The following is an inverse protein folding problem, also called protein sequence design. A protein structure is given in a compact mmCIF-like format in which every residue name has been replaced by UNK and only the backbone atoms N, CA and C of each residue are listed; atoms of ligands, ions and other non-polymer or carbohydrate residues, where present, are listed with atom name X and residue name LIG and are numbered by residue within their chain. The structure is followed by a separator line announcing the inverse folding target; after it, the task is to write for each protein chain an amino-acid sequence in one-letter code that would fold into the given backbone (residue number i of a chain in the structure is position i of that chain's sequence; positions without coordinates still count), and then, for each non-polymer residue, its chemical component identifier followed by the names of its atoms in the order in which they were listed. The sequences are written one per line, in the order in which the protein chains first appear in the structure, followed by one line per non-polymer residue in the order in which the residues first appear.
data_IF_771377676189
#
_entry.id   IF_771377676189
#
_cell.length_a   1.000
_cell.length_b   1.000
_cell.length_c   1.000
_cell.angle_alpha   90.00
_cell.angle_beta   90.00
_cell.angle_gamma   90.00
#
_symmetry.space_group_name_H-M   'P 1'
#
loop_
_entity.id
_entity.type
_entity.pdbx_description
1 polymer ?
#
# COMPACT_ATOMS: atom_id res chain seq x y z
N UNK A 1 -0.39 7.54 26.81
CA UNK A 1 0.12 6.27 26.14
C UNK A 1 1.56 7.08 25.24
N UNK A 2 2.96 6.60 25.85
CA UNK A 2 3.75 7.02 24.67
C UNK A 2 3.74 7.28 23.38
N UNK A 3 3.99 8.47 22.51
CA UNK A 3 4.07 8.99 20.92
C UNK A 3 5.07 7.62 20.41
N UNK A 4 6.55 7.83 21.25
CA UNK A 4 6.88 6.76 20.53
C UNK A 4 6.80 5.31 20.46
N UNK A 5 5.94 4.77 21.42
CA UNK A 5 5.60 3.31 21.30
C UNK A 5 4.68 3.43 20.47
N UNK A 6 3.57 4.40 20.45
CA UNK A 6 2.44 4.31 19.40
C UNK A 6 3.45 4.09 17.81
N UNK A 7 4.26 4.49 17.37
CA UNK A 7 5.04 4.96 16.34
C UNK A 7 5.44 3.63 16.12
N UNK A 8 6.20 2.91 17.28
CA UNK A 8 7.36 1.73 16.50
C UNK A 8 5.66 0.45 16.42
N UNK A 9 4.62 0.76 17.23
CA UNK A 9 3.14 -0.20 16.52
C UNK A 9 3.22 0.10 15.51
N UNK A 10 2.40 1.12 14.57
CA UNK A 10 2.02 0.91 14.04
C UNK A 10 3.06 1.25 12.95
N UNK A 11 4.49 1.29 12.63
CA UNK A 11 5.29 1.27 11.99
C UNK A 11 5.46 0.02 11.84
N UNK A 12 5.60 -0.84 12.44
CA UNK A 12 5.60 -2.78 12.20
C UNK A 12 4.30 -2.88 11.63
N UNK A 13 2.92 -2.79 11.85
CA UNK A 13 2.41 -2.54 11.20
C UNK A 13 1.89 -2.26 9.56
N UNK A 14 2.57 -1.02 9.56
CA UNK A 14 2.68 -0.61 8.16
C UNK A 14 3.27 -1.18 7.59
N UNK A 15 4.77 -1.99 8.14
CA UNK A 15 5.72 -2.40 7.39
C UNK A 15 5.36 -4.08 6.43
N UNK A 16 4.25 -4.34 7.44
CA UNK A 16 3.84 -5.74 6.94
C UNK A 16 2.70 -5.29 6.04
N UNK A 17 1.86 -4.77 6.14
CA UNK A 17 0.60 -4.01 5.25
C UNK A 17 0.85 -3.50 3.88
N UNK A 18 1.66 -3.16 4.16
CA UNK A 18 2.37 -2.32 2.67
C UNK A 18 2.33 -3.22 1.59
N UNK A 19 3.40 -4.67 1.52
CA UNK A 19 3.38 -5.37 0.86
C UNK A 19 2.14 -6.48 0.74
N UNK A 20 1.83 -6.43 1.79
CA UNK A 20 0.20 -6.94 1.54
C UNK A 20 -0.81 -6.17 1.02
N UNK A 21 -1.15 -5.09 0.93
CA UNK A 21 -1.97 -4.35 -0.23
C UNK A 21 -1.34 -4.48 -1.52
N UNK A 22 0.33 -4.27 -1.99
CA UNK A 22 0.96 -3.94 -2.88
C UNK A 22 0.83 -4.98 -3.80
N UNK A 23 0.39 -6.23 -3.35
CA UNK A 23 -0.21 -7.30 -4.11
C UNK A 23 -1.18 -7.87 -4.69
N UNK A 24 -2.32 -7.16 -3.70
CA UNK A 24 -3.76 -6.73 -4.17
C UNK A 24 -4.34 -5.76 -4.96
N UNK A 25 -3.52 -5.54 -6.09
CA UNK A 25 -4.61 -4.41 -6.97
C UNK A 25 -5.12 -5.33 -8.34
N UNK A 26 -5.84 -4.58 -8.95
CA UNK A 26 -6.61 -4.95 -9.76
C UNK A 26 -7.21 -3.91 -11.38
N UNK A 27 -7.73 -3.39 -10.87
CA UNK A 27 -8.03 -1.93 -12.23
C UNK A 27 -6.61 -2.04 -12.97
N UNK A 28 -5.61 -1.59 -12.48
CA UNK A 28 -4.12 -1.48 -12.87
C UNK A 28 -3.78 -2.52 -14.19
N UNK A 29 -3.86 -4.37 -13.70
CA UNK A 29 -3.94 -5.12 -13.74
C UNK A 29 -4.58 -5.61 -15.07
N UNK A 30 -5.77 -5.28 -15.52
CA UNK A 30 -7.18 -5.55 -16.11
C UNK A 30 -7.07 -5.31 -17.47
N UNK A 31 -8.19 -5.58 -18.11
CA UNK A 31 -8.14 -5.37 -19.38
C UNK A 31 -8.71 -4.30 -19.55
N UNK A 32 -8.93 -3.65 -18.68
CA UNK A 32 -10.45 -2.23 -18.51
C UNK A 32 -9.24 -1.32 -18.62
N UNK A 33 -7.96 -1.41 -17.80
CA UNK A 33 -6.51 -0.36 -18.39
C UNK A 33 -6.14 -0.06 -18.96
N UNK A 34 -6.18 1.08 -19.85
CA UNK A 34 -5.63 1.53 -21.47
C UNK A 34 -4.06 2.85 -20.90
N UNK A 35 -4.13 2.73 -20.02
CA UNK A 35 -2.94 3.57 -19.10
C UNK A 35 -1.49 2.99 -19.48
N UNK A 36 -0.38 3.78 -19.11
CA UNK A 36 0.56 2.89 -18.79
C UNK A 36 1.05 3.51 -17.46
N UNK A 37 0.19 3.73 -16.21
CA UNK A 37 -0.13 3.68 -14.73
C UNK A 37 0.37 5.48 -14.80
N UNK A 38 0.60 6.47 -15.65
CA UNK A 38 0.54 7.82 -15.60
C UNK A 38 -0.83 8.64 -16.29
N UNK A 39 -0.24 10.00 -15.88
CA UNK A 39 -1.39 11.31 -16.28
C UNK A 39 -1.31 11.84 -17.31
N UNK A 40 -0.25 11.12 -18.72
CA UNK A 40 0.18 11.31 -19.59
C UNK A 40 -0.44 10.75 -20.77
#
# INVERSE_FOLDING_TARGET
MDVKLLLLILTGLFIVAAPFFGTRNGFYDSDNYDGNGSAH
#
